data_IF_959811332468
#
_entry.id   IF_959811332468
#
_cell.length_a   1.000
_cell.length_b   1.000
_cell.length_c   1.000
_cell.angle_alpha   90.00
_cell.angle_beta   90.00
_cell.angle_gamma   90.00
#
_symmetry.space_group_name_H-M   'P 1'
#
loop_
_entity.id
_entity.type
_entity.pdbx_description
1 polymer ?
#
# COMPACT_ATOMS: atom_id res chain seq x y z
N UNK A 1 4.25 -9.59 12.84
CA UNK A 1 3.25 -8.61 11.54
C UNK A 1 3.63 -9.62 10.44
N UNK A 2 2.70 -9.52 9.15
CA UNK A 2 2.61 -9.77 8.23
C UNK A 2 3.40 -9.60 6.95
N UNK A 3 4.73 -10.13 6.53
CA UNK A 3 5.55 -9.96 5.76
C UNK A 3 5.76 -10.52 4.49
N UNK A 4 5.60 -10.21 3.34
CA UNK A 4 6.04 -10.10 1.97
C UNK A 4 6.59 -10.39 1.51
N UNK A 5 6.98 -11.60 0.96
CA UNK A 5 8.23 -12.10 0.05
C UNK A 5 7.88 -12.13 -1.10
N UNK A 6 8.82 -11.33 -2.01
CA UNK A 6 8.85 -11.63 -3.60
C UNK A 6 10.06 -11.39 -4.28
N UNK A 7 10.23 -12.40 -5.13
CA UNK A 7 11.57 -12.73 -5.49
C UNK A 7 11.37 -13.67 -6.59
N UNK A 8 12.30 -15.06 -7.10
CA UNK A 8 12.81 -15.69 -7.70
C UNK A 8 11.91 -17.05 -7.26
N UNK A 9 11.27 -17.46 -8.11
CA UNK A 9 9.93 -18.93 -7.94
C UNK A 9 11.10 -19.82 -7.05
N UNK A 10 12.10 -20.31 -7.66
CA UNK A 10 13.22 -21.31 -6.69
C UNK A 10 13.14 -20.51 -5.14
N UNK A 11 13.50 -19.55 -5.08
CA UNK A 11 13.81 -19.24 -3.76
C UNK A 11 12.92 -19.17 -2.89
N UNK A 12 11.14 -18.89 -3.33
CA UNK A 12 10.19 -18.44 -2.61
C UNK A 12 9.79 -19.85 -2.26
N UNK A 13 9.73 -21.14 -3.36
CA UNK A 13 9.56 -22.54 -3.32
C UNK A 13 10.50 -22.94 -1.95
N UNK A 14 11.74 -22.52 -1.62
CA UNK A 14 12.73 -23.26 -0.74
C UNK A 14 12.54 -22.37 0.37
N UNK A 15 11.26 -20.85 0.17
CA UNK A 15 11.43 -20.42 1.98
C UNK A 15 9.52 -21.29 1.98
N UNK A 16 9.19 -21.70 0.90
CA UNK A 16 7.81 -22.07 1.27
C UNK A 16 8.13 -23.93 1.95
N UNK A 17 9.16 -24.24 1.92
CA UNK A 17 9.63 -26.14 2.33
C UNK A 17 10.37 -25.79 3.36
N UNK A 18 11.08 -24.59 3.61
CA UNK A 18 11.92 -24.23 4.98
C UNK A 18 11.43 -23.25 5.34
N UNK A 19 10.29 -22.80 6.10
CA UNK A 19 9.70 -21.74 6.72
C UNK A 19 10.75 -21.41 7.92
N UNK A 20 10.69 -19.72 8.42
CA UNK A 20 11.60 -18.98 9.39
C UNK A 20 10.65 -19.76 10.96
N UNK A 21 11.40 -19.83 12.27
CA UNK A 21 10.83 -21.20 13.11
C UNK A 21 9.65 -19.86 13.41
N UNK A 22 8.14 -20.21 13.80
CA UNK A 22 7.50 -19.27 14.57
C UNK A 22 6.74 -18.75 13.22
N UNK A 23 7.07 -18.89 11.88
CA UNK A 23 6.43 -18.04 10.67
C UNK A 23 5.79 -19.77 9.95
N UNK A 24 4.92 -18.68 9.26
CA UNK A 24 3.83 -19.71 8.14
C UNK A 24 3.92 -19.10 7.28
N UNK A 25 4.52 -19.71 6.02
CA UNK A 25 4.55 -19.52 4.67
C UNK A 25 2.64 -19.73 4.00
N UNK A 26 2.66 -18.82 3.28
CA UNK A 26 1.08 -18.99 2.15
C UNK A 26 1.74 -18.38 0.88
N UNK A 27 1.57 -19.09 -0.47
CA UNK A 27 2.03 -18.82 -1.57
C UNK A 27 0.82 -17.84 -1.74
N UNK A 28 0.50 -16.68 -2.15
CA UNK A 28 -0.22 -15.14 -3.32
C UNK A 28 -0.53 -15.70 -4.50
N UNK A 29 -1.65 -15.87 -4.99
CA UNK A 29 -1.95 -15.81 -6.13
C UNK A 29 -1.64 -14.44 -7.47
N UNK A 30 -0.35 -13.70 -7.60
CA UNK A 30 0.03 -12.89 -7.84
C UNK A 30 0.58 -12.92 -9.51
N UNK A 31 0.41 -12.09 -10.21
CA UNK A 31 0.69 -11.78 -11.90
C UNK A 31 2.60 -11.75 -11.64
N UNK A 32 3.07 -11.24 -10.65
CA UNK A 32 4.71 -10.88 -11.12
C UNK A 32 4.96 -10.32 -9.28
N UNK A 33 7.03 -10.33 -9.72
CA UNK A 33 7.24 -9.88 -7.85
C UNK A 33 7.00 -8.16 -8.09
N UNK A 34 5.84 -7.45 -8.08
CA UNK A 34 6.09 -6.45 -7.50
C UNK A 34 6.95 -5.51 -6.81
N UNK A 35 7.14 -4.78 -6.58
CA UNK A 35 7.73 -4.07 -5.74
C UNK A 35 9.21 -4.55 -5.14
N UNK A 36 9.69 -5.15 -6.53
CA UNK A 36 10.97 -5.79 -5.97
C UNK A 36 11.61 -5.11 -7.48
N UNK A 37 13.42 -5.64 -7.78
CA UNK A 37 14.30 -4.96 -8.21
C UNK A 37 14.19 -6.18 -9.70
N UNK A 38 13.01 -6.77 -9.75
CA UNK A 38 12.51 -7.63 -10.96
C UNK A 38 11.61 -6.99 -11.79
N UNK A 39 11.43 -5.88 -11.37
CA UNK A 39 10.25 -4.71 -11.62
C UNK A 39 10.86 -4.07 -12.00
N UNK A 40 11.94 -3.74 -12.27
CA UNK A 40 13.15 -2.68 -12.53
C UNK A 40 12.91 -2.04 -14.18
N UNK A 41 13.24 -2.83 -15.05
CA UNK A 41 12.62 -2.84 -16.43
C UNK A 41 11.21 -1.90 -16.69
N UNK A 42 10.37 -1.76 -15.76
CA UNK A 42 9.36 -1.40 -16.03
C UNK A 42 9.19 -0.09 -15.64
N UNK A 43 10.28 0.81 -15.08
CA UNK A 43 10.56 1.74 -14.40
C UNK A 43 10.66 2.97 -15.12
N UNK A 44 11.81 2.37 -16.09
CA UNK A 44 11.73 3.77 -17.15
C UNK A 44 10.93 3.82 -18.18
N UNK A 45 9.80 3.20 -19.03
CA UNK A 45 8.86 3.71 -19.46
C UNK A 45 7.94 3.95 -19.19
N UNK A 46 7.59 3.98 -17.44
CA UNK A 46 7.04 4.30 -16.65
C UNK A 46 7.22 6.17 -16.86
N UNK A 47 8.54 6.60 -15.99
CA UNK A 47 8.81 7.57 -15.87
C UNK A 47 8.99 8.44 -17.39
N UNK A 48 8.59 8.22 -18.62
CA UNK A 48 8.78 8.69 -19.75
C UNK A 48 7.06 9.07 -19.73
N UNK A 49 6.64 7.99 -19.65
CA UNK A 49 4.86 8.22 -19.50
C UNK A 49 5.15 9.51 -18.52
N UNK A 50 5.39 9.53 -17.13
CA UNK A 50 5.08 10.05 -16.25
C UNK A 50 5.46 11.46 -16.66
N UNK A 51 6.65 11.99 -17.04
CA UNK A 51 7.32 13.08 -17.44
C UNK A 51 6.34 13.62 -18.68
N UNK A 52 5.10 13.19 -19.10
CA UNK A 52 4.42 13.96 -20.05
C UNK A 52 3.15 14.45 -19.07
N UNK A 53 2.95 13.91 -17.99
CA UNK A 53 1.97 14.59 -17.19
C UNK A 53 1.91 15.62 -16.25
N UNK A 54 1.02 17.04 -16.46
CA UNK A 54 0.94 17.75 -15.54
C UNK A 54 0.73 17.49 -14.19
N UNK A 55 0.97 17.99 -12.97
CA UNK A 55 0.82 18.08 -11.71
C UNK A 55 0.75 18.97 -10.96
N UNK A 56 -0.24 19.07 -9.81
CA UNK A 56 -0.80 20.01 -8.90
C UNK A 56 -0.01 20.28 -7.75
N UNK A 57 -0.18 20.78 -6.97
CA UNK A 57 0.17 20.85 -5.33
C UNK A 57 -0.93 20.17 -4.53
N UNK A 58 -1.01 18.94 -3.69
CA UNK A 58 -1.69 18.57 -3.36
C UNK A 58 -2.67 19.37 -2.19
N UNK A 59 -3.87 18.67 -2.51
CA UNK A 59 -5.01 19.44 -1.65
C UNK A 59 -4.96 18.85 -0.26
N UNK A 60 -4.48 17.46 -0.53
CA UNK A 60 -4.80 16.54 0.99
C UNK A 60 -4.06 15.74 1.07
N UNK A 61 -3.22 15.55 2.03
CA UNK A 61 -2.11 14.74 2.70
C UNK A 61 -1.70 13.41 2.03
N UNK A 62 -0.64 13.26 1.27
CA UNK A 62 -0.48 12.05 0.83
C UNK A 62 0.53 11.66 1.33
N UNK A 63 0.42 10.39 2.41
CA UNK A 63 1.07 9.45 2.68
C UNK A 63 2.00 8.13 1.78
N UNK A 64 2.91 8.47 1.73
CA UNK A 64 3.93 7.66 0.71
C UNK A 64 4.22 6.55 1.18
N UNK A 65 4.06 5.62 0.73
CA UNK A 65 4.05 3.80 0.81
C UNK A 65 5.90 3.53 0.61
N UNK A 66 6.73 4.73 0.51
CA UNK A 66 7.68 4.58 -0.35
C UNK A 66 8.55 4.56 1.38
N UNK A 67 7.91 5.65 2.71
CA UNK A 67 8.95 5.83 3.94
C UNK A 67 7.59 6.22 4.90
N UNK A 68 6.50 6.37 4.52
CA UNK A 68 5.36 7.19 5.63
C UNK A 68 5.53 8.16 5.82
N UNK A 69 6.33 8.98 4.77
CA UNK A 69 5.96 10.14 5.00
C UNK A 69 5.48 10.52 4.11
N UNK A 70 4.79 12.17 4.74
CA UNK A 70 3.50 13.41 4.27
C UNK A 70 4.15 13.91 3.32
N UNK A 71 3.57 13.71 1.65
CA UNK A 71 4.02 14.36 0.67
C UNK A 71 3.39 15.45 0.17
N UNK A 72 3.62 16.55 -0.04
CA UNK A 72 2.33 17.72 -0.29
C UNK A 72 2.58 18.45 -1.94
N UNK A 73 3.65 17.98 -2.13
CA UNK A 73 4.19 17.74 -3.99
C UNK A 73 3.61 17.25 -4.76
N UNK A 74 2.91 17.69 -5.70
CA UNK A 74 2.23 16.65 -6.84
C UNK A 74 3.66 15.69 -7.69
N UNK A 75 4.95 16.75 -8.07
CA UNK A 75 5.93 16.24 -8.81
C UNK A 75 6.75 14.73 -8.05
N UNK A 76 6.32 15.35 -6.54
CA UNK A 76 7.33 14.08 -6.07
C UNK A 76 7.09 13.37 -5.60
N UNK A 77 4.87 13.13 -5.59
CA UNK A 77 3.79 12.24 -5.87
C UNK A 77 4.50 11.51 -6.63
N UNK A 78 4.18 12.14 -8.00
CA UNK A 78 4.26 11.18 -9.13
C UNK A 78 5.43 10.38 -9.37
N UNK A 79 6.96 11.26 -8.99
CA UNK A 79 8.38 10.13 -8.60
C UNK A 79 7.93 9.38 -7.66
N UNK A 80 7.60 9.59 -6.93
CA UNK A 80 7.56 8.01 -5.81
C UNK A 80 6.96 7.16 -6.37
N UNK A 81 5.34 7.33 -6.92
CA UNK A 81 4.61 6.09 -7.70
C UNK A 81 5.72 5.52 -8.60
N UNK A 82 6.47 6.19 -9.62
CA UNK A 82 7.36 5.52 -10.62
C UNK A 82 8.19 4.85 -9.77
N UNK A 83 8.63 5.28 -9.04
CA UNK A 83 10.34 4.83 -8.25
C UNK A 83 9.43 3.18 -7.53
N UNK A 84 8.62 3.47 -6.96
CA UNK A 84 7.63 2.37 -5.93
C UNK A 84 7.38 1.31 -6.81
N UNK A 85 6.96 0.72 -8.33
CA UNK A 85 7.06 -0.54 -8.95
C UNK A 85 8.13 -1.40 -8.39
N UNK A 86 9.51 -0.85 -8.49
CA UNK A 86 10.55 -1.37 -7.79
C UNK A 86 11.38 -1.18 -6.44
N UNK A 87 10.43 -0.58 -5.35
CA UNK A 87 10.90 -0.75 -4.00
C UNK A 87 9.55 -1.38 -3.13
N UNK A 88 10.26 -1.58 -2.00
CA UNK A 88 9.51 -2.33 -1.04
C UNK A 88 7.82 -1.44 -0.86
N UNK A 89 7.54 -1.85 -0.07
CA UNK A 89 6.09 -1.17 0.14
C UNK A 89 5.84 -0.94 1.77
N UNK A 90 6.41 0.28 2.51
CA UNK A 90 6.44 0.42 3.93
C UNK A 90 4.69 0.54 4.31
N UNK A 91 4.11 0.17 4.31
CA UNK A 91 2.50 -0.37 4.85
C UNK A 91 2.73 0.26 6.58
N UNK A 92 3.78 -0.25 7.57
CA UNK A 92 4.22 -0.32 8.77
C UNK A 92 4.29 1.02 9.05
N UNK A 93 5.22 2.12 8.27
CA UNK A 93 5.48 3.59 8.69
C UNK A 93 3.86 4.38 8.24
N UNK A 94 3.07 3.84 6.92
CA UNK A 94 1.88 5.00 6.42
C UNK A 94 0.97 4.69 7.71
N UNK A 95 1.14 2.92 8.77
CA UNK A 95 -0.18 3.17 9.58
C UNK A 95 0.77 4.10 10.87
N UNK A 96 2.23 4.24 11.41
CA UNK A 96 2.20 4.48 12.51
C UNK A 96 2.20 6.34 12.09
N UNK A 97 2.41 6.77 10.80
CA UNK A 97 1.94 8.07 10.17
C UNK A 97 0.30 8.79 10.67
N UNK A 98 -0.48 7.71 10.20
CA UNK A 98 -1.71 7.39 10.34
C UNK A 98 -2.08 7.81 12.04
N UNK A 99 -1.70 6.97 12.58
CA UNK A 99 -1.28 7.08 13.75
C UNK A 99 -1.05 8.59 14.42
N UNK A 100 -0.03 9.45 13.70
CA UNK A 100 0.58 10.25 14.58
C UNK A 100 0.07 11.52 13.80
N UNK A 101 -0.64 11.19 13.02
CA UNK A 101 -1.62 12.26 11.95
C UNK A 101 -3.21 12.41 13.01
N UNK A 102 -3.40 11.36 14.48
CA UNK A 102 -4.80 11.41 14.41
C UNK A 102 -5.73 10.63 13.92
N UNK A 103 -5.50 10.58 12.78
CA UNK A 103 -6.30 9.40 11.63
C UNK A 103 -7.54 8.46 13.15
N UNK A 104 -8.53 8.57 12.68
CA UNK A 104 -9.53 7.77 13.41
C UNK A 104 -10.18 6.68 12.70
N UNK A 105 -10.66 7.08 11.36
CA UNK A 105 -10.90 5.76 10.42
C UNK A 105 -10.52 5.97 9.04
N UNK A 106 -10.57 4.48 8.29
CA UNK A 106 -9.48 4.38 6.85
C UNK A 106 -10.47 3.83 6.10
N UNK A 107 -10.76 4.31 5.14
CA UNK A 107 -11.28 3.97 3.56
C UNK A 107 -10.40 3.19 2.71
N UNK A 108 -10.86 1.61 2.38
CA UNK A 108 -10.21 1.16 1.33
C UNK A 108 -10.68 0.54 0.33
N UNK A 109 -10.40 1.09 -0.67
CA UNK A 109 -10.98 1.21 -1.62
C UNK A 109 -11.08 -0.17 -2.44
N UNK A 110 -12.04 -0.40 -3.47
CA UNK A 110 -11.81 -1.80 -4.25
C UNK A 110 -9.94 -2.19 -5.22
N UNK A 111 -9.44 -3.41 -4.86
CA UNK A 111 -10.14 -4.67 -4.08
C UNK A 111 -10.31 -4.21 -2.65
N UNK A 112 -10.75 -4.13 -1.62
CA UNK A 112 -10.74 -3.72 -0.64
C UNK A 112 -10.89 -5.48 0.63
N UNK A 113 -9.93 -5.28 1.73
CA UNK A 113 -10.07 -6.01 2.68
C UNK A 113 -9.21 -6.71 3.30
N UNK A 114 -7.88 -6.59 2.15
CA UNK A 114 -6.42 -6.71 2.75
C UNK A 114 -5.55 -5.30 3.02
N UNK A 115 -6.07 -4.07 2.99
CA UNK A 115 -4.88 -3.47 3.97
C UNK A 115 -6.06 -3.05 5.44
N UNK A 116 -6.69 -3.08 4.90
CA UNK A 116 -8.04 -3.27 6.68
C UNK A 116 -7.85 -4.13 7.53
N UNK A 117 -7.58 -5.44 7.04
CA UNK A 117 -7.06 -6.31 7.64
C UNK A 117 -5.83 -6.31 8.50
N UNK A 118 -4.93 -5.68 8.20
CA UNK A 118 -3.17 -5.39 8.17
C UNK A 118 -3.55 -4.53 9.56
N UNK A 119 -4.78 -3.14 8.73
CA UNK A 119 -4.57 -2.11 10.00
C UNK A 119 -5.62 -2.56 11.31
N UNK A 120 -6.50 -3.64 11.32
CA UNK A 120 -7.44 -4.11 12.24
C UNK A 120 -6.11 -4.83 13.42
N UNK A 121 -4.86 -5.49 12.82
CA UNK A 121 -3.85 -6.15 13.66
C UNK A 121 -2.54 -5.14 14.57
N UNK A 122 -2.30 -4.17 13.33
CA UNK A 122 -1.19 -2.93 13.69
C UNK A 122 -1.69 -2.05 14.63
N UNK A 123 -2.84 -1.51 14.26
CA UNK A 123 -3.12 -0.56 14.75
C UNK A 123 -4.99 -0.56 15.26
N UNK A 124 -5.04 -1.22 15.93
CA UNK A 124 -6.75 -1.53 16.12
C UNK A 124 -7.64 -0.05 16.75
N UNK A 125 -6.85 0.50 16.93
CA UNK A 125 -7.71 2.45 17.61
C UNK A 125 -8.04 2.61 15.95
N UNK A 126 -7.80 2.50 15.41
CA UNK A 126 -8.02 3.22 13.81
C UNK A 126 -9.07 1.94 12.86
N UNK A 127 -10.54 2.58 12.89
CA UNK A 127 -11.38 2.00 12.67
C UNK A 127 -11.18 1.57 11.00
N UNK A 128 -11.47 0.41 10.35
CA UNK A 128 -11.47 0.34 8.64
C UNK A 128 -12.34 0.01 8.03
N UNK A 129 -12.79 0.50 6.76
CA UNK A 129 -14.17 0.21 6.32
C UNK A 129 -13.73 -0.40 4.84
N UNK A 130 -14.11 -1.13 4.53
CA UNK A 130 -13.91 -1.85 3.21
C UNK A 130 -14.92 -1.72 2.07
N UNK A 131 -14.67 -0.54 1.43
CA UNK A 131 -15.29 -0.68 0.18
C UNK A 131 -15.13 -1.55 -1.03
N UNK A 132 -16.42 -2.28 -1.04
CA UNK A 132 -16.10 -3.47 -2.13
C UNK A 132 -16.96 -3.35 -3.56
N UNK A 133 -18.05 -2.70 -3.37
CA UNK A 133 -18.97 -2.58 -4.36
C UNK A 133 -19.85 -1.29 -4.44
N UNK A 134 -20.09 -0.89 -5.55
CA UNK A 134 -20.84 0.16 -5.64
C UNK A 134 -21.90 0.63 -4.34
N UNK A 135 -22.23 -0.76 -4.29
CA UNK A 135 -23.74 -0.97 -2.99
C UNK A 135 -23.36 -0.63 -1.53
N UNK A 136 -21.88 -0.64 -1.08
CA UNK A 136 -21.40 0.00 -0.22
C UNK A 136 -21.12 1.32 0.08
N UNK A 137 -21.31 2.29 -0.84
CA UNK A 137 -21.25 3.51 -1.09
C UNK A 137 -21.59 4.38 0.23
N UNK A 138 -23.27 4.44 0.46
CA UNK A 138 -24.20 4.81 1.67
C UNK A 138 -23.53 4.66 2.59
N UNK A 139 -23.11 3.31 2.89
CA UNK A 139 -21.95 3.12 4.58
C UNK A 139 -20.75 3.44 4.25
N UNK A 140 -20.40 3.84 3.22
CA UNK A 140 -18.84 4.58 3.56
C UNK A 140 -19.13 5.98 3.50
N UNK A 141 -20.31 6.54 2.98
CA UNK A 141 -20.16 7.96 3.59
C UNK A 141 -20.87 7.86 4.69
N UNK A 142 -21.80 7.29 5.56
CA UNK A 142 -22.07 7.20 6.86
C UNK A 142 -20.52 6.85 7.86
N UNK A 143 -19.67 6.11 7.52
CA UNK A 143 -18.32 5.88 8.08
C UNK A 143 -18.01 7.47 8.11
N UNK A 144 -17.52 7.45 6.84
CA UNK A 144 -16.83 8.73 6.68
C UNK A 144 -17.38 10.31 7.60
N UNK A 145 -18.76 10.14 7.54
CA UNK A 145 -19.15 11.28 8.55
C UNK A 145 -19.11 11.44 9.59
N UNK A 146 -18.93 9.73 10.59
CA UNK A 146 -18.31 9.61 11.44
C UNK A 146 -16.77 10.26 12.11
N UNK A 147 -16.00 10.51 11.08
CA UNK A 147 -14.70 10.49 11.19
C UNK A 147 -14.02 11.40 10.55
N UNK A 148 -15.19 12.83 10.65
CA UNK A 148 -14.95 14.18 10.02
C UNK A 148 -14.86 14.71 11.54
#
# INVERSE_FOLDING_TARGET
GQIVAAGDLQALASLGENPPAGARVRALAVAGAFHTSFMQPAVEPLRNLAATLSTHPVSINVISNKDGEVVSDGAEVLTRIVNQIANPVRWDLCMETMKSLGVTGVIELPPAGTLVGLLKRAASEIEGFALRSADDLPAAREFAERHL
#
